data_IF_515789160570
#
_entry.id   IF_515789160570
#
_cell.length_a   1.000
_cell.length_b   1.000
_cell.length_c   1.000
_cell.angle_alpha   90.00
_cell.angle_beta   90.00
_cell.angle_gamma   90.00
#
_symmetry.space_group_name_H-M   'P 1'
#
loop_
_entity.id
_entity.type
_entity.pdbx_description
1 polymer ?
#
# COMPACT_ATOMS: atom_id res chain seq x y z
N UNK A 1 18.60 -15.48 -21.16
CA UNK A 1 18.89 -14.11 -21.99
C UNK A 1 17.20 -14.28 -22.52
N UNK A 2 16.22 -15.52 -23.03
CA UNK A 2 15.03 -15.43 -23.41
C UNK A 2 14.26 -14.88 -22.24
N UNK A 3 14.33 -15.50 -21.10
CA UNK A 3 13.51 -14.80 -19.58
C UNK A 3 13.73 -13.64 -19.63
N UNK A 4 14.89 -12.60 -19.25
CA UNK A 4 15.12 -11.45 -19.18
C UNK A 4 15.03 -10.39 -19.90
N UNK A 5 14.93 -10.83 -21.46
CA UNK A 5 14.44 -9.93 -22.43
C UNK A 5 12.35 -10.13 -22.39
N UNK A 6 11.88 -10.81 -21.94
CA UNK A 6 10.01 -11.19 -21.65
C UNK A 6 10.10 -10.23 -20.66
N UNK A 7 11.40 -10.49 -19.33
CA UNK A 7 11.20 -9.35 -18.20
C UNK A 7 11.18 -7.99 -18.26
N UNK A 8 11.78 -7.27 -19.29
CA UNK A 8 11.97 -5.92 -19.60
C UNK A 8 10.75 -5.85 -20.11
N UNK A 9 10.13 -6.85 -21.30
CA UNK A 9 8.92 -6.58 -22.23
C UNK A 9 7.13 -6.24 -21.30
N UNK A 10 7.39 -7.11 -20.50
CA UNK A 10 6.49 -7.02 -18.71
C UNK A 10 6.44 -5.53 -18.21
N UNK A 11 7.73 -5.14 -18.45
CA UNK A 11 8.23 -3.85 -17.44
C UNK A 11 7.89 -2.96 -18.03
N UNK A 12 8.19 -2.56 -19.55
CA UNK A 12 7.85 -1.70 -20.73
C UNK A 12 6.26 -1.40 -20.45
N UNK A 13 5.94 -2.44 -21.12
CA UNK A 13 3.87 -2.54 -20.77
C UNK A 13 3.14 -2.11 -19.76
N UNK A 14 3.95 -2.25 -18.48
CA UNK A 14 3.48 -1.94 -16.91
C UNK A 14 3.74 -0.25 -16.77
N UNK A 15 4.40 -0.10 -17.63
CA UNK A 15 4.87 2.27 -17.02
C UNK A 15 3.75 2.71 -17.84
N UNK A 16 3.38 2.14 -19.02
CA UNK A 16 2.17 2.74 -19.84
C UNK A 16 0.32 2.35 -19.07
N UNK A 17 0.68 1.59 -17.94
CA UNK A 17 -1.15 1.37 -17.28
C UNK A 17 -1.06 1.99 -16.37
N UNK A 18 -0.65 3.26 -16.18
CA UNK A 18 -1.18 3.94 -14.79
C UNK A 18 -2.25 5.06 -15.04
N UNK A 19 -3.56 4.05 -15.82
CA UNK A 19 -4.89 3.86 -15.42
C UNK A 19 -5.73 2.87 -15.95
N UNK A 20 -5.92 2.14 -15.04
CA UNK A 20 -6.43 0.41 -15.49
C UNK A 20 -7.51 0.35 -14.32
N UNK A 21 -8.39 0.84 -13.43
CA UNK A 21 -9.28 0.12 -12.52
C UNK A 21 -10.26 -0.44 -13.58
N UNK A 22 -10.63 -1.86 -12.99
CA UNK A 22 -11.82 -2.89 -13.80
C UNK A 22 -11.40 -3.37 -15.28
N UNK A 23 -10.52 -4.25 -15.41
CA UNK A 23 -10.53 -4.45 -16.68
C UNK A 23 -11.51 -5.72 -17.46
N UNK A 24 -12.43 -5.78 -16.01
CA UNK A 24 -13.23 -6.88 -16.69
C UNK A 24 -14.60 -5.80 -17.22
N UNK A 25 -14.97 -4.77 -16.73
CA UNK A 25 -15.79 -3.79 -17.37
C UNK A 25 -15.47 -3.04 -18.70
N UNK A 26 -14.09 -2.72 -19.28
CA UNK A 26 -13.80 -2.09 -20.01
C UNK A 26 -13.00 -3.04 -21.61
N UNK A 27 -14.45 -2.67 -22.42
CA UNK A 27 -13.95 -3.72 -23.63
C UNK A 27 -14.34 -4.68 -23.92
N UNK A 28 -15.21 -5.47 -24.14
CA UNK A 28 -15.96 -6.57 -24.82
C UNK A 28 -14.69 -7.45 -25.29
N UNK A 29 -13.51 -7.85 -24.62
CA UNK A 29 -12.73 -8.66 -25.01
C UNK A 29 -13.90 -10.09 -24.30
N UNK A 30 -13.97 -10.61 -25.29
CA UNK A 30 -14.37 -12.48 -24.89
C UNK A 30 -13.35 -12.47 -23.99
N UNK A 31 -13.71 -13.63 -23.06
CA UNK A 31 -13.77 -14.16 -21.74
C UNK A 31 -13.23 -15.63 -21.98
N UNK A 32 -12.03 -16.33 -22.16
CA UNK A 32 -11.92 -17.12 -22.26
C UNK A 32 -11.01 -18.15 -21.67
N UNK A 33 -11.71 -19.65 -21.59
CA UNK A 33 -11.04 -20.75 -20.45
C UNK A 33 -10.09 -21.56 -21.04
N UNK A 34 -9.33 -21.23 -20.36
CA UNK A 34 -7.87 -21.70 -21.12
C UNK A 34 -7.09 -22.34 -20.05
N UNK A 35 -7.09 -24.09 -20.20
CA UNK A 35 -5.92 -24.63 -19.18
C UNK A 35 -4.52 -25.06 -19.08
N UNK A 36 -4.18 -25.09 -17.80
CA UNK A 36 -2.13 -24.90 -17.87
C UNK A 36 -2.05 -26.45 -18.21
N UNK A 37 -0.95 -26.27 -18.93
CA UNK A 37 -0.55 -27.47 -19.62
C UNK A 37 0.58 -27.94 -18.74
N UNK A 38 1.01 -27.16 -17.69
CA UNK A 38 2.62 -27.28 -17.08
C UNK A 38 2.28 -26.53 -15.31
N UNK A 39 2.94 -26.50 -14.63
CA UNK A 39 2.74 -25.81 -13.38
C UNK A 39 3.24 -24.21 -14.21
N UNK A 40 2.20 -23.19 -14.36
CA UNK A 40 2.60 -21.47 -14.57
C UNK A 40 2.63 -20.68 -13.38
N UNK A 41 3.65 -20.03 -13.64
CA UNK A 41 3.72 -18.61 -12.58
C UNK A 41 2.81 -17.99 -12.89
N UNK A 42 2.21 -17.05 -11.72
CA UNK A 42 1.43 -15.84 -11.91
C UNK A 42 1.85 -14.59 -11.50
N UNK A 43 1.90 -13.79 -12.12
CA UNK A 43 2.53 -12.28 -12.20
C UNK A 43 1.44 -11.17 -11.52
N UNK A 44 1.65 -10.32 -10.73
CA UNK A 44 0.65 -9.22 -10.85
C UNK A 44 1.27 -8.39 -10.01
N UNK A 45 0.49 -7.10 -10.34
CA UNK A 45 1.24 -5.49 -9.76
C UNK A 45 1.09 -5.65 -8.30
N UNK A 46 1.90 -5.75 -7.16
CA UNK A 46 1.91 -5.76 -6.15
C UNK A 46 2.41 -4.34 -5.42
N UNK A 47 1.73 -3.25 -5.24
CA UNK A 47 2.06 -1.88 -4.91
C UNK A 47 2.96 -0.97 -5.99
N UNK A 48 3.86 -0.74 -6.62
CA UNK A 48 4.56 -0.64 -7.46
C UNK A 48 5.35 -1.36 -8.74
N UNK A 49 5.61 -2.85 -7.79
CA UNK A 49 6.23 -3.81 -8.98
C UNK A 49 5.71 -4.84 -9.32
N UNK A 50 5.70 -5.55 -10.49
CA UNK A 50 5.31 -6.56 -10.55
C UNK A 50 6.12 -7.56 -10.41
N UNK A 51 5.43 -8.97 -9.19
CA UNK A 51 6.31 -9.98 -8.78
C UNK A 51 5.31 -11.28 -9.01
N UNK A 52 6.18 -12.04 -8.89
CA UNK A 52 5.70 -13.55 -8.96
C UNK A 52 4.84 -13.63 -7.69
N UNK A 53 3.68 -14.08 -7.94
CA UNK A 53 2.21 -13.57 -6.74
C UNK A 53 1.64 -15.44 -6.23
N UNK A 54 2.51 -16.27 -6.80
CA UNK A 54 2.02 -17.63 -6.65
C UNK A 54 2.27 -18.58 -8.03
N UNK A 55 1.96 -19.59 -8.30
CA UNK A 55 1.45 -20.83 -9.33
C UNK A 55 0.36 -21.57 -9.28
N UNK A 56 -0.35 -21.62 -10.45
CA UNK A 56 -1.30 -23.00 -10.55
C UNK A 56 -0.32 -23.91 -11.59
N UNK A 57 -0.89 -25.07 -10.55
CA UNK A 57 -0.80 -26.34 -11.46
C UNK A 57 -1.30 -26.86 -12.61
N UNK A 58 -0.42 -27.57 -13.86
CA UNK A 58 -0.82 -28.13 -14.65
C UNK A 58 -2.35 -28.80 -14.29
N UNK A 59 -3.04 -28.41 -15.94
CA UNK A 59 -4.71 -29.36 -15.44
C UNK A 59 -5.46 -28.23 -15.11
N UNK A 60 -4.78 -26.97 -14.75
CA UNK A 60 -5.93 -26.27 -14.10
C UNK A 60 -6.77 -25.08 -15.28
N UNK A 61 -8.03 -25.19 -15.10
CA UNK A 61 -8.79 -24.00 -16.22
C UNK A 61 -8.55 -22.72 -15.71
N UNK A 62 -8.59 -22.20 -16.08
CA UNK A 62 -8.64 -20.22 -15.75
C UNK A 62 -9.43 -19.64 -16.43
N UNK A 63 -10.36 -18.43 -16.15
CA UNK A 63 -10.83 -17.55 -16.80
C UNK A 63 -9.99 -16.71 -17.05
N UNK A 64 -9.57 -16.24 -18.30
CA UNK A 64 -8.39 -15.33 -18.97
C UNK A 64 -9.04 -14.80 -20.15
N UNK A 65 -8.34 -13.26 -20.24
CA UNK A 65 -8.82 -12.18 -21.16
C UNK A 65 -7.17 -12.20 -22.01
N UNK A 66 -7.35 -12.59 -23.49
CA UNK A 66 -5.85 -12.37 -24.19
C UNK A 66 -5.85 -10.55 -24.25
N UNK A 67 -4.48 -10.62 -24.12
CA UNK A 67 -3.66 -9.58 -24.30
C UNK A 67 -2.92 -9.29 -26.39
N UNK A 68 -2.37 -8.12 -26.24
CA UNK A 68 -1.77 -8.10 -27.01
C UNK A 68 -0.23 -8.83 -26.88
N UNK A 69 0.00 -8.39 -25.87
CA UNK A 69 1.77 -9.74 -25.66
C UNK A 69 1.46 -10.75 -24.89
N UNK A 70 2.36 -11.50 -24.56
CA UNK A 70 2.38 -12.92 -24.27
C UNK A 70 2.12 -13.46 -23.50
N UNK A 71 1.29 -12.80 -23.02
CA UNK A 71 0.47 -13.28 -21.24
C UNK A 71 -1.03 -12.97 -21.61
N UNK A 72 -1.92 -13.73 -21.06
CA UNK A 72 -3.14 -13.75 -20.56
C UNK A 72 -3.18 -13.13 -19.27
N UNK A 73 -4.20 -11.79 -19.31
CA UNK A 73 -4.59 -11.54 -17.94
C UNK A 73 -6.03 -12.30 -17.91
N UNK A 74 -6.07 -12.30 -15.76
CA UNK A 74 -7.45 -12.54 -15.03
C UNK A 74 -7.34 -11.93 -13.59
N UNK A 75 -8.17 -11.91 -12.94
CA UNK A 75 -8.29 -10.97 -11.91
C UNK A 75 -7.81 -11.68 -10.78
N UNK A 76 -6.88 -10.78 -9.98
CA UNK A 76 -6.02 -10.98 -9.36
C UNK A 76 -6.03 -10.29 -7.92
N UNK A 77 -6.79 -10.36 -6.99
CA UNK A 77 -7.14 -9.87 -5.82
C UNK A 77 -7.99 -8.65 -6.47
N UNK A 78 -7.65 -7.24 -5.69
CA UNK A 78 -8.02 -5.88 -6.05
C UNK A 78 -7.40 -5.70 -7.98
N UNK A 79 -6.13 -6.04 -8.16
CA UNK A 79 -5.69 -6.45 -9.06
C UNK A 79 -5.74 -7.13 -10.36
N UNK A 80 -4.63 -7.09 -11.32
CA UNK A 80 -4.96 -7.78 -12.45
C UNK A 80 -3.39 -9.09 -12.18
N UNK A 81 -3.91 -10.31 -12.43
CA UNK A 81 -2.92 -11.48 -12.59
C UNK A 81 -2.50 -11.37 -14.43
N UNK A 82 -1.61 -11.96 -14.11
CA UNK A 82 -0.84 -12.62 -15.66
C UNK A 82 0.27 -13.56 -15.51
N UNK A 83 -0.62 -14.42 -16.50
CA UNK A 83 0.29 -15.72 -17.21
C UNK A 83 0.49 -16.05 -18.71
N UNK A 84 1.65 -16.06 -18.82
CA UNK A 84 2.35 -16.50 -20.22
C UNK A 84 1.60 -17.61 -20.97
N UNK A 85 0.99 -17.31 -22.28
CA UNK A 85 0.59 -17.84 -23.00
C UNK A 85 1.32 -19.03 -23.40
N UNK A 86 2.23 -19.73 -23.29
CA UNK A 86 2.60 -20.59 -23.55
C UNK A 86 2.82 -21.98 -22.92
N UNK A 87 1.80 -21.60 -21.43
CA UNK A 87 1.77 -22.27 -20.70
C UNK A 87 0.02 -22.81 -20.47
N UNK A 88 -0.61 -22.43 -21.37
CA UNK A 88 -2.31 -22.61 -21.77
C UNK A 88 -2.20 -22.91 -22.80
N UNK A 89 -3.69 -23.57 -23.27
CA UNK A 89 -4.14 -24.20 -24.21
C UNK A 89 -5.30 -23.92 -23.62
N UNK A 90 -6.37 -23.69 -24.91
CA UNK A 90 -7.90 -23.73 -25.33
C UNK A 90 -8.45 -25.21 -24.43
N UNK A 91 -9.91 -24.92 -23.78
CA UNK A 91 -10.30 -25.77 -22.76
C UNK A 91 -10.92 -26.70 -24.35
N UNK A 92 -10.57 -28.54 -24.65
CA UNK A 92 -11.32 -28.80 -25.34
C UNK A 92 -12.82 -29.41 -25.00
N UNK A 93 -13.94 -28.72 -25.48
CA UNK A 93 -15.10 -29.37 -25.48
C UNK A 93 -15.99 -28.34 -24.71
N UNK A 94 -17.24 -28.76 -24.41
CA UNK A 94 -18.38 -28.15 -23.45
C UNK A 94 -18.21 -27.95 -21.97
N UNK A 95 -17.05 -28.48 -21.30
CA UNK A 95 -17.04 -28.31 -19.90
C UNK A 95 -17.20 -26.70 -20.04
N UNK A 96 -18.40 -26.44 -19.34
CA UNK A 96 -18.68 -25.76 -18.21
C UNK A 96 -18.15 -25.90 -17.39
N UNK A 97 -17.59 -24.81 -17.04
CA UNK A 97 -16.97 -24.12 -15.85
C UNK A 97 -18.26 -24.18 -15.23
N UNK A 98 -18.60 -24.86 -14.45
CA UNK A 98 -19.56 -24.71 -13.27
C UNK A 98 -19.76 -23.72 -12.75
N UNK A 99 -20.56 -22.80 -12.42
CA UNK A 99 -20.92 -22.03 -11.69
C UNK A 99 -20.17 -22.09 -10.27
N UNK A 100 -19.18 -22.77 -9.55
CA UNK A 100 -18.66 -22.61 -8.12
C UNK A 100 -18.33 -21.41 -8.08
N UNK A 101 -18.89 -20.64 -8.82
CA UNK A 101 -18.10 -19.13 -8.68
C UNK A 101 -19.07 -18.37 -8.24
N UNK A 102 -20.10 -18.51 -7.09
CA UNK A 102 -20.98 -17.59 -6.49
C UNK A 102 -20.92 -16.25 -6.55
N UNK A 103 -22.00 -15.63 -6.92
CA UNK A 103 -22.26 -14.21 -7.39
C UNK A 103 -20.87 -13.19 -7.67
N UNK A 104 -20.64 -13.19 -9.06
CA UNK A 104 -19.24 -12.50 -9.55
C UNK A 104 -19.35 -11.20 -8.98
N UNK A 105 -20.27 -10.22 -8.89
CA UNK A 105 -21.09 -9.30 -8.60
C UNK A 105 -20.67 -8.99 -7.27
N UNK A 106 -20.68 -10.13 -6.44
CA UNK A 106 -20.53 -9.83 -4.33
C UNK A 106 -18.91 -8.93 -4.69
N UNK A 107 -18.87 -7.74 -4.06
CA UNK A 107 -18.14 -6.84 -4.08
C UNK A 107 -17.20 -7.69 -2.77
N UNK A 108 -16.00 -7.52 -3.10
CA UNK A 108 -14.92 -7.90 -2.32
C UNK A 108 -15.15 -7.38 -1.13
N UNK A 109 -14.94 -8.41 0.33
CA UNK A 109 -15.51 -7.29 1.37
C UNK A 109 -14.00 -7.08 1.54
N UNK A 110 -13.61 -5.80 2.56
CA UNK A 110 -12.38 -5.23 3.13
C UNK A 110 -11.88 -6.02 4.14
N UNK A 111 -12.10 -7.44 4.05
CA UNK A 111 -11.44 -8.26 4.85
C UNK A 111 -10.42 -8.94 4.36
N UNK A 112 -9.01 -8.77 4.41
CA UNK A 112 -8.03 -9.63 3.71
C UNK A 112 -7.41 -10.26 4.92
N UNK A 113 -6.58 -11.41 3.83
CA UNK A 113 -5.53 -12.23 4.58
C UNK A 113 -4.32 -11.99 4.01
N UNK A 114 -3.18 -12.07 5.10
CA UNK A 114 -1.96 -11.90 5.15
C UNK A 114 -1.30 -13.16 4.97
N UNK A 115 -0.51 -13.69 3.75
CA UNK A 115 0.32 -14.82 3.32
C UNK A 115 1.94 -14.33 3.83
N UNK A 116 2.46 -15.36 5.13
CA UNK A 116 3.85 -14.69 5.73
C UNK A 116 4.73 -15.95 4.83
N UNK A 117 4.26 -17.29 4.73
CA UNK A 117 4.89 -18.02 3.89
C UNK A 117 4.26 -18.40 2.51
N UNK A 118 4.92 -19.46 1.54
CA UNK A 118 4.20 -19.97 0.80
C UNK A 118 3.16 -20.52 0.70
N UNK A 119 1.62 -20.59 0.24
CA UNK A 119 0.43 -20.41 0.95
C UNK A 119 -0.66 -21.35 0.07
N UNK A 120 -0.76 -22.81 0.28
CA UNK A 120 -1.75 -23.70 -0.82
C UNK A 120 -2.59 -23.45 -0.80
N UNK A 121 -3.37 -23.51 -2.21
CA UNK A 121 -4.78 -23.09 -2.64
C UNK A 121 -5.41 -24.96 -2.88
N UNK A 122 -6.82 -24.53 -2.39
CA UNK A 122 -7.64 -25.92 -2.08
C UNK A 122 -8.88 -25.63 -2.99
N UNK A 123 -9.34 -26.71 -3.46
CA UNK A 123 -10.28 -27.04 -4.19
C UNK A 123 -11.58 -26.15 -3.27
N UNK A 124 -11.60 -26.69 -1.89
CA UNK A 124 -12.58 -27.32 -1.13
C UNK A 124 -12.07 -26.80 0.89
N UNK A 125 -12.44 -26.30 1.72
CA UNK A 125 -11.81 -25.64 2.84
C UNK A 125 -11.06 -27.62 3.82
N UNK A 126 -10.39 -28.47 2.92
CA UNK A 126 -9.89 -29.66 3.46
C UNK A 126 -8.97 -29.65 2.88
N UNK A 127 -7.65 -29.84 4.15
CA UNK A 127 -6.22 -30.22 3.11
C UNK A 127 -6.07 -32.10 2.55
N UNK A 128 -7.29 -32.88 2.54
CA UNK A 128 -7.69 -34.08 2.12
C UNK A 128 -7.49 -34.15 0.42
N UNK A 129 -7.36 -33.10 -0.45
CA UNK A 129 -6.91 -32.94 -1.75
C UNK A 129 -5.62 -32.32 -1.50
N UNK A 130 -5.21 -32.78 -3.27
CA UNK A 130 -3.63 -31.70 -3.34
C UNK A 130 -3.89 -30.35 -3.60
N UNK A 131 -3.53 -29.52 -3.05
CA UNK A 131 -3.93 -28.12 -3.93
C UNK A 131 -3.17 -27.55 -5.43
N UNK A 132 -4.61 -26.88 -5.46
CA UNK A 132 -3.75 -26.73 -7.04
C UNK A 132 -3.34 -25.84 -7.37
N UNK A 133 -2.93 -24.83 -6.63
CA UNK A 133 -1.60 -23.92 -6.55
C UNK A 133 -0.96 -23.47 -5.83
N UNK A 134 -0.76 -22.06 -5.60
CA UNK A 134 0.23 -21.52 -4.25
C UNK A 134 0.06 -19.94 -4.31
N UNK A 135 -0.66 -19.11 -3.67
CA UNK A 135 0.02 -18.06 -2.99
C UNK A 135 1.60 -17.77 -2.85
N UNK A 136 2.45 -16.58 -3.56
CA UNK A 136 3.32 -16.48 -2.71
C UNK A 136 3.51 -15.79 -1.41
N UNK A 137 4.14 -15.83 -0.41
CA UNK A 137 4.38 -15.32 0.47
C UNK A 137 4.12 -13.42 0.65
N UNK A 138 4.43 -13.04 1.57
CA UNK A 138 4.46 -11.62 1.57
C UNK A 138 2.72 -10.66 0.56
N UNK A 139 1.69 -12.00 0.83
CA UNK A 139 1.06 -11.09 0.09
C UNK A 139 -0.32 -10.42 0.92
N UNK A 140 -1.05 -9.22 0.65
CA UNK A 140 -2.28 -8.99 1.33
C UNK A 140 -3.14 -9.18 0.42
N UNK A 141 -4.51 -10.61 0.46
CA UNK A 141 -5.22 -10.91 -0.48
C UNK A 141 -6.69 -10.55 0.07
N UNK A 142 -7.52 -10.37 -0.72
CA UNK A 142 -9.40 -9.92 -0.41
C UNK A 142 -10.02 -11.15 -0.20
N UNK A 143 -10.54 -11.42 1.17
CA UNK A 143 -11.17 -12.41 1.29
C UNK A 143 -12.88 -12.39 1.12
N UNK A 144 -13.69 -13.58 0.55
CA UNK A 144 -14.75 -13.75 0.04
C UNK A 144 -15.67 -13.84 1.36
N UNK A 145 -15.42 -15.30 1.75
CA UNK A 145 -16.36 -15.72 2.90
C UNK A 145 -14.83 -16.33 4.14
N UNK A 146 -15.72 -16.51 5.35
CA UNK A 146 -14.92 -17.48 5.97
C UNK A 146 -15.85 -18.64 6.10
N UNK A 147 -15.33 -20.09 6.74
CA UNK A 147 -15.62 -21.40 6.78
C UNK A 147 -14.79 -21.55 8.56
N UNK A 148 -15.86 -22.08 9.30
CA UNK A 148 -14.89 -23.17 10.56
C UNK A 148 -15.29 -24.62 10.06
N UNK A 149 -14.37 -25.38 10.07
CA UNK A 149 -14.93 -26.96 9.16
C UNK A 149 -14.92 -27.88 10.51
N UNK A 150 -15.26 -28.59 10.76
CA UNK A 150 -15.76 -29.80 11.96
C UNK A 150 -14.55 -29.70 13.24
N UNK A 151 -13.10 -28.95 12.92
CA UNK A 151 -12.38 -28.74 13.65
C UNK A 151 -11.87 -27.88 14.34
N UNK A 152 -13.26 -27.13 14.04
CA UNK A 152 -13.45 -25.60 14.49
C UNK A 152 -11.84 -24.83 13.74
N UNK A 153 -11.52 -25.02 12.49
CA UNK A 153 -10.31 -24.84 11.80
C UNK A 153 -10.83 -23.57 11.13
N UNK A 154 -10.53 -22.26 11.19
CA UNK A 154 -10.64 -21.07 10.24
C UNK A 154 -10.46 -21.43 8.50
N UNK A 155 -10.78 -21.51 7.74
CA UNK A 155 -11.18 -21.50 6.09
C UNK A 155 -10.78 -19.74 5.51
N UNK A 156 -10.20 -19.45 4.82
CA UNK A 156 -10.54 -18.49 4.28
C UNK A 156 -10.82 -19.05 2.56
N UNK A 157 -12.17 -18.62 2.47
CA UNK A 157 -12.16 -18.13 0.67
C UNK A 157 -11.79 -16.87 0.08
N UNK A 158 -11.23 -17.17 -1.16
CA UNK A 158 -10.80 -16.30 -1.83
C UNK A 158 -11.29 -16.83 -3.77
N UNK A 159 -10.72 -15.66 -4.18
CA UNK A 159 -10.97 -15.66 -5.50
C UNK A 159 -9.82 -15.58 -6.70
N UNK A 160 -9.20 -16.53 -7.43
CA UNK A 160 -8.53 -16.31 -8.14
C UNK A 160 -8.79 -16.15 -9.69
N UNK A 161 -8.59 -15.10 -10.37
CA UNK A 161 -9.69 -15.17 -11.76
C UNK A 161 -10.82 -15.21 -11.41
N UNK A 162 -11.83 -15.93 -12.30
CA UNK A 162 -12.94 -16.65 -11.57
C UNK A 162 -13.01 -18.02 -10.85
N UNK A 163 -12.38 -18.51 -10.68
CA UNK A 163 -12.12 -19.34 -9.59
C UNK A 163 -11.98 -19.34 -8.26
N UNK A 164 -12.70 -19.87 -7.27
CA UNK A 164 -12.85 -19.82 -6.22
C UNK A 164 -11.74 -20.76 -5.39
N UNK A 165 -11.21 -20.41 -4.05
CA UNK A 165 -9.91 -21.26 -3.71
C UNK A 165 -10.21 -21.14 -2.33
N UNK A 166 -9.92 -21.66 -1.70
CA UNK A 166 -9.60 -22.43 0.17
C UNK A 166 -8.33 -22.29 0.39
N UNK A 167 -7.98 -21.42 1.70
CA UNK A 167 -6.44 -21.44 2.00
C UNK A 167 -7.18 -21.46 3.79
N UNK A 168 -6.41 -22.52 4.17
CA UNK A 168 -5.77 -22.97 6.01
C UNK A 168 -5.66 -21.43 6.38
N UNK A 169 -6.02 -21.03 7.58
CA UNK A 169 -6.00 -20.02 9.18
C UNK A 169 -4.94 -20.81 9.26
N UNK A 170 -4.11 -22.15 9.23
CA UNK A 170 -2.99 -22.58 9.59
C UNK A 170 -1.56 -21.83 8.55
N UNK A 171 -1.77 -20.87 6.99
CA UNK A 171 -0.87 -20.87 6.19
C UNK A 171 -1.34 -19.43 5.90
N UNK A 172 -2.31 -18.91 6.49
CA UNK A 172 -2.61 -17.64 6.03
C UNK A 172 -3.31 -16.77 7.56
N UNK A 173 -2.90 -15.76 7.85
CA UNK A 173 -3.66 -14.70 8.99
C UNK A 173 -5.01 -14.02 8.40
N UNK A 174 -5.51 -13.45 9.25
CA UNK A 174 -6.47 -12.30 8.96
C UNK A 174 -5.77 -11.21 9.36
N UNK A 175 -6.05 -10.21 8.23
CA UNK A 175 -5.25 -9.12 8.59
C UNK A 175 -6.21 -7.84 9.15
N UNK A 176 -5.38 -7.35 10.33
CA UNK A 176 -6.22 -6.41 11.12
C UNK A 176 -5.49 -4.87 10.71
N UNK A 177 -5.20 -4.66 9.49
CA UNK A 177 -5.07 -3.21 9.00
C UNK A 177 -3.40 -3.27 8.00
N UNK A 178 -3.29 -1.49 7.99
CA UNK A 178 -2.07 -1.21 7.77
C UNK A 178 -1.52 -0.49 8.51
N UNK A 179 -0.63 -0.52 9.47
CA UNK A 179 0.28 0.18 10.28
C UNK A 179 0.57 1.74 9.81
N UNK A 180 -0.08 2.80 10.47
CA UNK A 180 0.54 3.94 10.40
C UNK A 180 1.43 4.88 11.25
N UNK A 181 2.74 4.70 11.01
CA UNK A 181 3.85 5.38 11.98
C UNK A 181 3.85 6.77 11.95
N UNK A 182 3.73 7.82 13.06
CA UNK A 182 3.22 8.80 13.14
C UNK A 182 4.70 9.46 13.81
N UNK A 183 5.74 10.37 13.62
CA UNK A 183 6.45 10.85 14.12
C UNK A 183 6.20 12.80 13.69
N UNK A 184 7.18 13.46 14.85
CA UNK A 184 7.57 15.05 14.67
C UNK A 184 8.86 15.16 14.79
N UNK A 185 9.56 15.19 15.83
CA UNK A 185 10.64 15.55 16.43
C UNK A 185 11.21 14.78 16.47
N UNK A 186 12.39 14.68 16.05
CA UNK A 186 13.85 13.71 15.87
C UNK A 186 14.97 14.79 16.47
N UNK A 187 15.14 14.11 17.65
CA UNK A 187 16.59 14.25 17.67
C UNK A 187 17.80 13.57 18.84
N UNK A 188 18.90 13.99 18.71
CA UNK A 188 19.70 12.94 19.41
C UNK A 188 19.67 13.17 20.73
N UNK A 189 19.91 12.42 21.88
CA UNK A 189 19.72 12.27 23.37
C UNK A 189 20.64 13.32 24.26
N UNK A 190 21.68 13.41 23.44
CA UNK A 190 22.69 14.25 23.80
C UNK A 190 22.10 15.59 23.54
N UNK A 191 21.58 16.52 23.12
CA UNK A 191 21.24 17.76 22.39
C UNK A 191 20.07 18.23 23.03
N UNK A 192 19.10 17.12 23.18
CA UNK A 192 17.54 17.31 23.69
C UNK A 192 17.75 17.34 24.79
N UNK A 193 17.88 18.05 25.11
CA UNK A 193 18.07 19.43 26.73
C UNK A 193 16.13 20.03 27.36
N UNK A 194 15.74 19.95 25.88
CA UNK A 194 14.66 20.99 26.07
C UNK A 194 12.87 20.00 26.12
N UNK A 195 13.03 19.11 25.09
CA UNK A 195 12.32 18.65 24.47
C UNK A 195 12.10 16.64 25.24
N UNK A 196 12.72 16.37 26.24
CA UNK A 196 12.83 15.27 26.79
C UNK A 196 11.43 14.61 27.63
N UNK A 197 10.70 15.43 28.17
CA UNK A 197 8.85 14.78 28.21
C UNK A 197 8.40 15.42 27.16
N UNK A 198 8.53 15.55 26.24
CA UNK A 198 7.60 15.68 25.16
C UNK A 198 7.68 14.63 24.66
N UNK A 199 6.07 14.06 24.29
CA UNK A 199 5.29 12.88 23.63
C UNK A 199 5.76 12.97 22.37
N UNK A 200 5.97 13.83 21.75
CA UNK A 200 6.09 14.09 20.23
C UNK A 200 7.70 13.95 19.88
N UNK A 201 8.14 13.99 20.72
CA UNK A 201 9.93 13.51 20.56
C UNK A 201 10.16 12.54 20.37
N UNK A 202 11.07 11.66 19.39
CA UNK A 202 11.32 10.60 19.61
C UNK A 202 13.27 10.76 19.23
N UNK A 203 14.08 9.77 19.75
CA UNK A 203 15.43 10.16 19.11
C UNK A 203 15.89 9.60 18.31
N UNK A 204 16.70 10.12 17.72
CA UNK A 204 17.57 9.62 16.88
C UNK A 204 17.70 8.06 16.70
N UNK A 205 18.48 7.93 17.96
CA UNK A 205 18.49 6.15 18.08
C UNK A 205 17.54 5.43 18.49
N UNK A 206 16.86 6.26 18.53
CA UNK A 206 15.02 4.91 18.41
C UNK A 206 14.56 5.19 17.24
N UNK A 207 14.44 6.13 16.57
CA UNK A 207 14.37 5.85 15.16
C UNK A 207 14.99 5.31 14.58
N UNK A 208 16.43 5.15 14.48
CA UNK A 208 16.75 4.44 13.23
C UNK A 208 17.10 2.72 13.83
N UNK A 209 16.84 2.71 15.16
CA UNK A 209 16.53 0.95 15.41
C UNK A 209 15.12 0.83 15.03
N UNK A 210 14.26 1.75 14.97
CA UNK A 210 12.95 1.17 14.11
C UNK A 210 12.97 1.33 12.84
N UNK A 211 13.79 1.87 12.07
CA UNK A 211 13.81 2.19 10.24
C UNK A 211 14.61 0.78 10.41
N UNK A 212 15.78 0.36 10.91
CA UNK A 212 16.31 -1.17 10.65
C UNK A 212 15.78 -2.40 11.00
N UNK A 213 14.79 -2.39 12.02
CA UNK A 213 13.94 -3.49 12.48
C UNK A 213 13.04 -3.93 10.93
N UNK A 214 12.26 -2.04 10.91
CA UNK A 214 11.45 -2.59 9.54
C UNK A 214 11.85 -2.85 8.37
N UNK A 215 13.61 -2.67 7.92
CA UNK A 215 14.12 -3.47 6.83
C UNK A 215 14.22 -4.82 6.77
N UNK A 216 14.93 -5.14 8.21
CA UNK A 216 15.51 -6.33 8.57
C UNK A 216 14.29 -7.67 8.21
N UNK A 217 12.85 -7.00 8.29
CA UNK A 217 11.58 -7.77 8.78
C UNK A 217 11.30 -7.86 7.47
N UNK A 218 11.60 -7.35 6.04
CA UNK A 218 11.29 -7.04 4.66
C UNK A 218 10.24 -6.08 4.55
N UNK A 219 9.78 -4.96 5.68
CA UNK A 219 8.99 -4.08 5.02
C UNK A 219 8.86 -2.90 4.35
N UNK A 220 7.81 -2.78 3.33
CA UNK A 220 7.41 -2.20 2.20
C UNK A 220 7.24 -1.01 2.73
N UNK A 221 7.62 0.75 2.55
CA UNK A 221 7.00 2.16 3.05
C UNK A 221 6.29 1.88 1.61
N UNK A 222 5.11 2.54 2.20
CA UNK A 222 3.85 3.00 1.23
C UNK A 222 3.59 4.72 1.13
N UNK A 223 3.50 5.20 -0.13
CA UNK A 223 2.40 6.50 -0.30
C UNK A 223 1.45 6.55 0.47
N UNK A 224 0.98 7.64 0.45
CA UNK A 224 -0.69 7.95 1.03
C UNK A 224 -1.51 7.34 -0.15
N UNK A 225 -1.28 7.85 -1.55
CA UNK A 225 -1.60 7.16 -2.51
C UNK A 225 -1.76 5.35 -2.76
N UNK A 226 -0.86 5.09 -2.71
CA UNK A 226 -1.12 3.82 -1.99
C UNK A 226 -1.78 3.17 -1.86
N UNK A 227 -2.13 3.42 -0.37
CA UNK A 227 -2.85 3.34 0.64
C UNK A 227 -4.69 3.59 0.76
N UNK A 228 -4.30 4.39 -0.07
CA UNK A 228 -5.70 5.01 -0.70
C UNK A 228 -6.25 4.54 -1.71
N UNK A 229 -5.55 3.51 -2.55
CA UNK A 229 -5.55 2.72 -3.56
C UNK A 229 -6.21 1.34 -3.08
N UNK A 230 -5.59 1.01 -1.77
CA UNK A 230 -6.07 -0.47 -1.27
C UNK A 230 -7.07 -0.26 -0.88
N UNK A 231 -7.28 0.99 0.52
CA UNK A 231 -8.64 0.90 0.77
C UNK A 231 -9.83 1.08 -0.13
N UNK A 232 -9.57 1.92 -1.36
CA UNK A 232 -10.48 1.75 -2.76
C UNK A 232 -10.81 0.41 -3.34
N UNK A 233 -10.16 -0.72 -2.64
CA UNK A 233 -9.97 -1.76 -3.10
C UNK A 233 -9.86 -1.84 -5.42
N UNK A 234 -8.54 -0.98 -5.42
CA UNK A 234 -7.72 -0.72 -6.52
C UNK A 234 -6.97 -1.50 -6.79
N UNK A 235 -5.98 -1.74 -5.99
CA UNK A 235 -4.72 -2.16 -5.63
C UNK A 235 -4.41 -3.42 -5.03
N UNK A 236 -3.45 -4.35 -5.10
CA UNK A 236 -2.98 -4.91 -3.89
C UNK A 236 -1.57 -4.72 -3.94
N UNK A 237 -1.32 -4.71 -1.92
CA UNK A 237 -0.04 -4.55 -1.27
C UNK A 237 0.49 -5.79 -0.90
N UNK A 238 1.30 -6.00 -0.40
CA UNK A 238 2.62 -6.69 0.29
C UNK A 238 1.68 -6.80 2.14
N UNK A 239 2.13 -7.79 2.54
CA UNK A 239 1.67 -8.11 3.40
C UNK A 239 2.08 -7.04 4.87
N UNK A 240 3.44 -7.21 4.25
CA UNK A 240 4.73 -6.67 5.42
C UNK A 240 4.58 -4.90 4.37
N UNK A 241 3.47 -4.16 4.90
CA UNK A 241 3.32 -3.04 4.29
C UNK A 241 3.15 -1.92 5.62
N UNK A 242 3.97 -0.93 5.70
CA UNK A 242 3.47 0.79 7.15
C UNK A 242 3.48 2.04 5.80
N UNK A 243 2.78 2.42 6.48
CA UNK A 243 3.08 4.01 6.24
C UNK A 243 3.94 4.89 7.23
N UNK A 244 4.63 5.66 6.72
CA UNK A 244 5.21 6.31 7.39
C UNK A 244 5.42 7.97 7.55
N UNK A 245 4.52 8.47 8.80
CA UNK A 245 4.24 10.08 8.33
C UNK A 245 5.11 10.65 9.17
N UNK A 246 5.13 12.31 8.82
CA UNK A 246 6.03 13.03 9.97
C UNK A 246 4.91 14.30 9.66
N UNK A 247 4.43 15.11 10.93
CA UNK A 247 3.72 15.97 11.07
C UNK A 247 4.59 17.20 11.49
N UNK A 248 3.83 18.67 11.19
CA UNK A 248 4.70 20.08 11.33
C UNK A 248 5.44 20.72 10.46
N UNK A 249 6.10 19.76 9.77
CA UNK A 249 7.29 19.64 9.03
C UNK A 249 8.38 20.78 9.49
N UNK A 250 9.21 19.64 11.03
CA UNK A 250 10.59 20.31 11.25
C UNK A 250 11.66 20.08 10.72
N UNK A 251 12.63 21.09 10.99
CA UNK A 251 13.85 20.68 10.55
C UNK A 251 14.83 19.51 10.76
N UNK A 252 14.28 19.08 12.23
CA UNK A 252 14.99 17.65 12.64
C UNK A 252 14.79 16.93 11.74
N UNK A 253 13.68 16.77 10.94
CA UNK A 253 13.41 15.78 9.93
C UNK A 253 14.20 15.50 8.85
N UNK A 254 14.32 16.92 8.19
CA UNK A 254 15.66 17.15 7.31
C UNK A 254 16.49 16.26 8.14
N UNK A 255 17.26 16.36 8.73
CA UNK A 255 18.76 16.81 9.81
C UNK A 255 18.64 15.05 9.90
N UNK A 256 17.48 14.67 10.15
CA UNK A 256 17.96 13.06 10.97
C UNK A 256 17.09 11.82 10.19
N UNK A 257 16.02 12.37 9.76
CA UNK A 257 15.05 11.09 9.59
C UNK A 257 15.60 11.12 8.22
N UNK A 258 15.63 11.99 6.99
CA UNK A 258 15.85 12.00 5.68
C UNK A 258 17.16 11.22 5.50
N UNK A 259 18.21 11.50 6.01
CA UNK A 259 19.11 10.70 5.58
C UNK A 259 19.01 9.14 5.71
N UNK A 260 18.41 8.66 6.90
CA UNK A 260 17.73 7.28 7.20
C UNK A 260 17.03 6.49 6.71
N UNK A 261 16.03 7.17 6.38
CA UNK A 261 14.98 6.90 5.11
C UNK A 261 15.90 6.56 4.06
N UNK A 262 16.32 8.07 3.04
CA UNK A 262 17.47 7.46 2.07
C UNK A 262 17.68 6.68 2.18
N UNK A 263 19.10 6.19 2.83
CA UNK A 263 19.68 5.02 2.55
C UNK A 263 19.20 3.51 3.36
N UNK A 264 18.03 3.40 3.19
CA UNK A 264 16.99 2.14 3.13
C UNK A 264 15.79 2.38 1.89
N UNK A 265 16.08 3.00 1.40
CA UNK A 265 15.08 3.45 0.48
C UNK A 265 13.58 3.77 0.87
N UNK A 266 13.54 4.25 2.32
CA UNK A 266 12.03 4.23 2.50
C UNK A 266 11.47 5.57 1.70
N UNK A 267 10.14 5.57 1.85
CA UNK A 267 9.13 6.08 1.93
C UNK A 267 8.48 7.24 2.77
N UNK A 268 8.33 8.15 2.85
CA UNK A 268 7.22 8.78 3.95
C UNK A 268 6.19 10.39 3.48
N UNK A 269 5.38 10.55 4.06
CA UNK A 269 5.04 11.29 3.88
C UNK A 269 5.14 12.68 4.80
N UNK A 270 5.16 13.87 4.16
CA UNK A 270 5.43 14.88 5.45
C UNK A 270 4.09 15.87 5.18
N UNK A 271 3.50 16.04 6.66
CA UNK A 271 2.52 16.90 6.78
C UNK A 271 3.04 18.20 7.07
N UNK A 272 2.83 19.16 6.22
CA UNK A 272 3.51 20.73 6.51
C UNK A 272 2.67 21.68 6.85
N UNK A 273 3.04 22.33 8.09
CA UNK A 273 2.05 23.51 8.36
C UNK A 273 2.60 24.73 7.32
N UNK A 274 2.02 24.95 6.40
CA UNK A 274 2.64 26.00 4.98
C UNK A 274 3.12 27.43 5.71
N UNK A 275 1.98 27.60 6.98
CA UNK A 275 2.46 28.71 7.29
C UNK A 275 3.96 29.15 7.98
N UNK A 276 4.23 27.61 8.16
CA UNK A 276 5.76 28.06 8.94
C UNK A 276 6.75 27.72 8.33
N UNK A 277 6.82 27.38 6.98
CA UNK A 277 7.73 27.20 5.84
C UNK A 277 8.91 28.68 5.76
N UNK A 278 10.14 27.78 6.04
CA UNK A 278 11.31 29.30 5.59
C UNK A 278 11.44 29.67 4.69
N UNK A 279 11.71 30.95 4.12
CA UNK A 279 12.42 31.03 3.24
C UNK A 279 14.10 30.64 2.88
N UNK A 280 14.95 30.70 3.85
CA UNK A 280 15.94 30.25 4.12
C UNK A 280 16.57 29.51 5.39
N UNK A 281 17.16 28.60 4.84
CA UNK A 281 17.50 27.39 5.95
C UNK A 281 18.05 28.32 7.49
N UNK A 282 17.51 27.63 8.69
CA UNK A 282 17.56 28.35 9.87
C UNK A 282 19.58 27.50 10.74
N UNK A 283 20.43 28.44 11.22
CA UNK A 283 21.05 27.61 11.57
C UNK A 283 20.73 26.85 12.84
N UNK A 284 21.15 25.62 13.09
CA UNK A 284 20.53 24.62 14.07
C UNK A 284 20.73 24.55 15.25
N UNK A 285 19.50 24.68 15.86
CA UNK A 285 18.98 24.90 17.36
C UNK A 285 18.48 23.91 17.99
N UNK A 286 18.88 22.76 18.56
CA UNK A 286 18.05 21.21 19.31
C UNK A 286 17.01 22.17 20.19
N UNK A 287 17.51 23.50 20.88
CA UNK A 287 16.68 24.21 22.08
C UNK A 287 15.15 24.61 21.50
N UNK A 288 15.45 24.99 20.46
CA UNK A 288 13.94 25.69 19.63
C UNK A 288 13.05 24.94 18.56
N UNK A 289 11.69 24.80 18.54
CA UNK A 289 10.97 24.49 17.43
C UNK A 289 11.09 25.10 16.25
N UNK A 290 12.49 24.42 15.07
CA UNK A 290 12.74 25.20 13.85
C UNK A 290 11.85 24.42 12.64
N UNK A 291 11.31 25.02 11.98
CA UNK A 291 10.52 24.72 10.62
C UNK A 291 11.34 24.57 9.67
N UNK A 292 11.50 23.62 8.52
CA UNK A 292 12.09 23.37 7.15
C UNK A 292 11.99 24.89 6.09
N UNK A 293 12.84 24.98 5.09
CA UNK A 293 13.07 25.93 4.80
C UNK A 293 12.27 25.09 3.03
N UNK A 294 11.86 26.07 2.40
CA UNK A 294 11.48 25.91 0.72
C UNK A 294 12.69 24.97 0.20
N UNK A 295 14.46 25.32 0.51
CA UNK A 295 15.77 24.38 0.01
C UNK A 295 15.18 23.18 0.44
N UNK A 296 15.05 23.09 1.95
CA UNK A 296 15.42 21.11 2.86
C UNK A 296 13.79 21.12 2.44
N UNK A 297 12.91 21.77 1.95
CA UNK A 297 11.78 20.97 1.70
C UNK A 297 12.04 20.62 0.15
N UNK A 298 12.69 20.90 -0.80
CA UNK A 298 12.92 20.80 -2.27
C UNK A 298 14.08 19.73 -1.83
N UNK A 299 14.78 19.18 -1.24
CA UNK A 299 15.69 18.41 -1.09
C UNK A 299 15.03 16.98 -0.69
N UNK A 300 14.15 16.91 0.38
CA UNK A 300 13.56 15.99 0.75
C UNK A 300 12.77 15.24 -0.44
N UNK A 301 12.03 16.04 -1.62
CA UNK A 301 10.92 14.93 -2.54
C UNK A 301 11.50 13.87 -2.85
N UNK A 302 12.59 13.22 -2.75
CA UNK A 302 12.76 11.80 -3.48
C UNK A 302 12.47 11.02 -2.24
N UNK A 303 12.56 10.98 -0.98
CA UNK A 303 11.81 10.33 -0.31
C UNK A 303 10.89 10.72 0.67
N UNK A 304 10.22 12.30 0.55
CA UNK A 304 8.79 12.65 1.23
C UNK A 304 8.11 13.10 0.06
N UNK A 305 6.96 12.14 -0.24
CA UNK A 305 5.72 13.24 -0.19
C UNK A 305 5.22 14.35 0.57
N UNK A 306 5.06 15.28 0.13
CA UNK A 306 5.05 16.61 0.79
C UNK A 306 3.23 16.93 0.58
N UNK A 307 2.63 16.66 2.00
CA UNK A 307 1.16 17.03 1.92
C UNK A 307 0.59 18.14 3.31
N UNK A 308 -0.77 18.43 3.59
CA UNK A 308 -0.97 19.44 4.04
C UNK A 308 -1.07 19.65 5.59
N UNK A 309 -0.48 19.81 6.67
CA UNK A 309 -0.93 20.00 7.95
C UNK A 309 -1.33 21.63 8.52
N UNK A 310 -2.15 21.98 7.45
CA UNK A 310 -3.04 23.48 7.50
C UNK A 310 -1.95 24.65 7.00
N UNK A 311 -2.53 25.44 6.86
CA UNK A 311 -1.41 26.98 6.90
C UNK A 311 -1.33 27.42 8.02
N UNK A 312 -2.74 27.82 8.61
CA UNK A 312 -2.77 28.27 10.02
C UNK A 312 -3.71 27.86 11.18
N UNK A 313 -4.60 26.77 11.06
CA UNK A 313 -5.03 25.98 12.22
C UNK A 313 -4.64 25.10 12.67
N UNK A 314 -3.32 24.76 12.45
CA UNK A 314 -2.45 24.10 13.55
C UNK A 314 -1.81 25.31 14.86
N UNK A 315 -3.02 25.71 16.00
CA UNK A 315 -2.68 26.44 16.81
C UNK A 315 -3.76 26.27 17.67
N UNK A 316 -4.05 26.95 19.21
CA UNK A 316 -4.90 27.05 20.36
C UNK A 316 -5.38 28.77 20.39
N UNK A 317 -6.32 28.52 20.88
CA UNK A 317 -6.60 30.02 21.28
C UNK A 317 -6.09 30.34 22.79
N UNK A 318 -6.19 31.36 23.43
CA UNK A 318 -6.28 31.87 24.64
C UNK A 318 -6.46 30.90 25.73
N UNK A 319 -7.80 30.00 25.81
CA UNK A 319 -8.57 29.49 26.15
C UNK A 319 -7.31 27.53 26.23
N UNK A 320 -6.20 27.60 25.31
CA UNK A 320 -5.45 26.46 24.61
C UNK A 320 -6.66 25.46 23.74
N UNK A 321 -8.07 25.80 23.27
CA UNK A 321 -9.01 25.09 22.87
C UNK A 321 -8.31 24.98 21.10
N UNK A 322 -8.10 23.95 20.20
CA UNK A 322 -7.76 23.97 19.20
C UNK A 322 -8.50 25.34 17.93
N UNK A 323 -7.99 26.25 17.54
CA UNK A 323 -8.77 27.07 16.70
C UNK A 323 -9.42 26.47 15.70
N UNK A 324 -9.30 25.48 15.07
CA UNK A 324 -9.89 24.88 13.97
C UNK A 324 -11.68 24.65 14.47
N UNK A 325 -11.67 24.27 15.66
CA UNK A 325 -13.30 24.34 16.16
C UNK A 325 -14.23 25.27 16.64
N UNK A 326 -13.61 26.51 16.17
CA UNK A 326 -13.85 27.90 16.70
C UNK A 326 -14.19 28.47 15.22
N UNK A 327 -13.74 27.55 14.36
CA UNK A 327 -13.53 28.42 12.54
C UNK A 327 -14.72 27.99 11.74
N UNK A 328 -15.22 29.03 10.97
CA UNK A 328 -16.89 28.35 10.16
C UNK A 328 -16.20 27.73 9.29
N UNK A 329 -16.84 27.33 8.42
CA UNK A 329 -16.82 26.56 7.41
C UNK A 329 -15.84 26.97 6.23
N UNK A 330 -16.24 28.41 5.83
CA UNK A 330 -15.41 29.29 4.97
C UNK A 330 -13.95 29.74 5.50
N UNK A 331 -13.71 29.84 6.41
CA UNK A 331 -12.22 30.01 7.04
C UNK A 331 -11.36 28.80 6.93
N UNK A 332 -12.26 27.56 7.13
CA UNK A 332 -11.33 26.45 6.99
C UNK A 332 -11.07 25.97 5.52
N UNK A 333 -11.91 26.34 4.63
CA UNK A 333 -11.68 25.95 3.14
C UNK A 333 -10.56 26.76 2.77
N UNK A 334 -10.69 28.24 3.05
CA UNK A 334 -9.71 29.27 2.72
C UNK A 334 -8.28 28.87 3.26
N UNK A 335 -8.05 28.15 4.68
CA UNK A 335 -6.82 27.85 5.05
C UNK A 335 -6.15 26.78 4.36
N UNK A 336 -7.21 25.48 3.85
CA UNK A 336 -7.07 24.28 3.42
C UNK A 336 -6.57 24.75 1.86
N UNK A 337 -6.97 25.71 1.33
CA UNK A 337 -6.81 26.13 -0.32
C UNK A 337 -5.58 27.37 -0.02
N UNK A 338 -5.27 27.96 0.94
CA UNK A 338 -4.29 28.27 1.24
C UNK A 338 -2.71 27.49 1.41
N UNK A 339 -3.04 26.55 2.03
CA UNK A 339 -2.35 25.28 2.18
C UNK A 339 -1.78 24.84 0.99
N UNK A 340 -2.69 24.32 0.22
CA UNK A 340 -2.69 23.24 -0.48
C UNK A 340 -1.53 24.29 -1.90
N UNK A 341 -2.25 26.02 -2.44
CA UNK A 341 -1.17 26.63 -3.08
C UNK A 341 0.42 26.71 -2.51
N UNK A 342 0.45 27.24 -1.36
CA UNK A 342 1.51 27.18 -0.75
C UNK A 342 2.75 25.72 -0.99
N UNK A 343 2.12 24.74 -0.96
CA UNK A 343 2.44 23.30 -1.36
C UNK A 343 3.16 22.98 -2.43
N UNK A 344 1.86 23.55 -3.75
CA UNK A 344 1.88 22.85 -4.94
C UNK A 344 3.34 23.09 -5.71
N UNK A 345 4.19 23.91 -4.89
CA UNK A 345 5.53 23.81 -5.77
C UNK A 345 6.46 23.03 -5.10
N UNK A 346 6.28 22.06 -4.33
CA UNK A 346 6.58 20.83 -4.66
C UNK A 346 5.79 19.58 -4.07
N UNK A 347 5.08 19.41 -4.10
CA UNK A 347 3.64 18.39 -4.29
C UNK A 347 3.05 19.12 -5.48
N UNK A 348 2.43 18.77 -6.46
CA UNK A 348 1.49 18.89 -7.36
C UNK A 348 0.02 18.26 -6.93
N UNK A 349 0.09 17.42 -6.46
CA UNK A 349 -0.83 16.84 -6.24
C UNK A 349 -1.00 16.65 -4.40
N UNK A 350 -0.98 18.17 -3.89
CA UNK A 350 -1.44 18.08 -2.40
C UNK A 350 -2.99 17.77 -1.96
N UNK A 351 -3.84 16.19 -1.75
CA UNK A 351 -4.60 16.05 -1.64
C UNK A 351 -5.24 15.51 -0.64
N UNK A 352 -3.55 15.61 0.73
CA UNK A 352 -4.12 14.43 1.90
C UNK A 352 -3.60 15.44 3.29
N UNK A 353 -4.75 15.00 4.00
CA UNK A 353 -4.22 16.53 5.29
C UNK A 353 -4.06 15.39 6.44
N UNK A 354 -3.26 15.51 7.19
CA UNK A 354 -3.10 15.27 8.67
C UNK A 354 -4.20 16.64 9.53
N UNK A 355 -4.76 15.93 10.75
CA UNK A 355 -5.58 16.83 11.14
C UNK A 355 -4.97 17.30 12.91
N UNK A 356 -4.86 18.56 12.66
CA UNK A 356 -4.36 19.24 13.93
C UNK A 356 -4.90 18.40 15.04
N UNK A 357 -4.45 17.96 16.43
CA UNK A 357 -4.61 17.80 17.83
C UNK A 357 -6.24 16.65 17.44
N UNK A 358 -5.39 15.88 17.48
CA UNK A 358 -5.76 14.38 17.94
C UNK A 358 -7.20 14.08 19.09
N UNK A 359 -6.07 14.87 20.14
CA UNK A 359 -6.64 14.52 21.33
C UNK A 359 -8.00 15.02 21.98
N UNK A 360 -9.13 15.31 21.01
CA UNK A 360 -10.20 15.94 21.32
C UNK A 360 -11.23 15.74 20.62
N UNK A 361 -11.06 14.04 19.73
CA UNK A 361 -12.12 13.33 19.59
C UNK A 361 -12.23 12.07 19.99
N UNK A 362 -12.74 12.40 21.12
CA UNK A 362 -13.15 10.95 21.91
C UNK A 362 -14.28 11.39 22.74
#
# INVERSE_FOLDING_TARGET
MRMLARFLTLLLFLTSLSASASLLSQHGKAVRYMQTTEDAVIWAQVGNHVVSVGNVRAGQILAVVPTAADYYEFRFGFGTGFIDKGHLEPVQGKQRVEDRLGDLNKPLSNQNLLTWKDTPLYDAPSVSSAPFGTLANNLRYPILSKLKDRLNQTWFQIRIGDRLAWVSSLDAQEDHGIPVLTYHHILRDEENTRFRHTSTTTSVRAFTNQMTWLRDQGYTTLTLYQLEGYVRNKINLPARAVAITFDDGLKSVNRYAYPVLKQYGFHATAFIISSRIKRHPQKWDPKSLQFMSISELRQLQDVFDIQSHTHFLHRVDAGRRPILFSRNYHNILFDFARSRRALSQFNPHVLYLSYPNRKSVV
#
